data_IF_079432683682
#
_entry.id   IF_079432683682
#
_cell.length_a   1.000
_cell.length_b   1.000
_cell.length_c   1.000
_cell.angle_alpha   90.00
_cell.angle_beta   90.00
_cell.angle_gamma   90.00
#
_symmetry.space_group_name_H-M   'P 1'
#
loop_
_entity.id
_entity.type
_entity.pdbx_description
1 polymer ?
#
# COMPACT_ATOMS: atom_id res chain seq x y z
N UNK A 1 74.09 -27.54 24.03
CA UNK A 1 72.66 -27.64 24.61
C UNK A 1 71.77 -26.57 23.41
N UNK A 2 71.34 -27.54 22.30
CA UNK A 2 70.37 -26.49 21.49
C UNK A 2 68.92 -26.27 21.85
N UNK A 3 68.34 -25.17 21.57
CA UNK A 3 67.31 -24.72 22.36
C UNK A 3 65.93 -24.78 21.56
N UNK A 4 66.16 -26.17 21.33
CA UNK A 4 64.85 -26.98 20.56
C UNK A 4 63.47 -26.35 21.20
N UNK A 5 63.19 -26.35 22.37
CA UNK A 5 62.09 -25.64 22.67
C UNK A 5 61.30 -24.23 22.37
N UNK A 6 62.28 -23.17 21.58
CA UNK A 6 61.87 -22.15 21.12
C UNK A 6 61.54 -22.23 19.52
N UNK A 7 61.67 -23.34 18.74
CA UNK A 7 61.49 -22.97 17.19
C UNK A 7 60.58 -23.94 17.24
N UNK A 8 59.86 -25.03 18.35
CA UNK A 8 58.91 -25.29 18.33
C UNK A 8 57.90 -24.97 18.56
N UNK A 9 57.89 -23.32 19.40
CA UNK A 9 57.06 -22.56 19.96
C UNK A 9 56.76 -22.04 19.11
N UNK A 10 58.20 -21.29 17.93
CA UNK A 10 57.76 -20.66 16.86
C UNK A 10 56.87 -20.58 15.86
N UNK A 11 56.74 -22.33 15.44
CA UNK A 11 55.90 -23.33 14.66
C UNK A 11 54.77 -23.54 15.51
N UNK A 12 54.37 -23.12 16.15
CA UNK A 12 52.82 -23.73 17.28
C UNK A 12 52.84 -22.42 16.65
N UNK A 13 52.87 -21.06 17.43
CA UNK A 13 52.12 -19.71 17.14
C UNK A 13 51.63 -19.38 15.37
N UNK A 14 52.79 -20.00 14.62
CA UNK A 14 52.29 -19.74 12.79
C UNK A 14 51.29 -20.38 12.22
N UNK A 15 51.51 -21.81 13.21
CA UNK A 15 49.93 -22.85 12.59
C UNK A 15 48.51 -22.21 13.74
N UNK A 16 48.83 -21.60 15.15
CA UNK A 16 47.60 -21.23 15.20
C UNK A 16 47.27 -19.99 14.80
N UNK A 17 48.10 -18.89 14.43
CA UNK A 17 47.96 -17.59 13.84
C UNK A 17 47.00 -18.08 12.33
N UNK A 18 47.48 -19.47 11.14
CA UNK A 18 47.12 -19.22 10.05
C UNK A 18 45.76 -19.62 10.72
N UNK A 19 45.61 -20.98 11.40
CA UNK A 19 43.70 -21.17 12.06
C UNK A 19 42.87 -19.97 12.20
N UNK A 20 43.52 -19.37 13.03
CA UNK A 20 42.91 -18.10 13.06
C UNK A 20 42.67 -17.32 11.84
N UNK A 21 43.10 -17.04 11.07
CA UNK A 21 42.75 -16.33 9.85
C UNK A 21 41.89 -17.36 9.01
N UNK A 22 42.17 -18.56 8.84
CA UNK A 22 41.46 -19.50 7.86
C UNK A 22 39.47 -19.50 8.43
N UNK A 23 39.82 -19.81 10.02
CA UNK A 23 38.54 -19.64 10.67
C UNK A 23 37.58 -18.11 10.28
N UNK A 24 38.57 -17.11 10.89
CA UNK A 24 38.29 -15.59 10.15
C UNK A 24 37.51 -15.48 9.11
N UNK A 25 38.19 -16.08 8.07
CA UNK A 25 37.99 -16.21 6.68
C UNK A 25 36.22 -16.96 6.47
N UNK A 26 36.52 -18.38 7.13
CA UNK A 26 34.91 -19.31 6.90
C UNK A 26 34.31 -18.46 7.76
N UNK A 27 34.11 -17.60 8.67
CA UNK A 27 33.46 -16.79 9.34
C UNK A 27 32.54 -15.65 8.46
N UNK A 28 33.41 -15.12 7.79
CA UNK A 28 33.26 -13.76 6.93
C UNK A 28 32.36 -13.87 5.86
N UNK A 29 33.00 -15.65 5.31
CA UNK A 29 32.31 -15.85 3.83
C UNK A 29 31.03 -16.73 4.13
N UNK A 30 30.45 -17.20 5.42
CA UNK A 30 29.20 -17.38 5.88
C UNK A 30 28.40 -16.58 6.24
N UNK A 31 28.95 -15.08 6.38
CA UNK A 31 28.24 -14.12 6.51
C UNK A 31 27.78 -13.48 5.81
N UNK A 32 28.58 -13.08 4.50
CA UNK A 32 28.05 -12.96 3.15
C UNK A 32 27.09 -13.68 2.29
N UNK A 33 27.74 -14.62 2.50
CA UNK A 33 26.44 -16.09 2.02
C UNK A 33 25.07 -15.53 2.45
N UNK A 34 25.33 -15.91 3.50
CA UNK A 34 24.00 -15.63 4.71
C UNK A 34 22.76 -14.08 4.23
N UNK A 35 23.95 -12.76 3.97
CA UNK A 35 23.34 -11.52 4.01
C UNK A 35 23.16 -10.88 2.32
N UNK A 36 23.94 -12.23 1.15
CA UNK A 36 23.39 -12.15 0.00
C UNK A 36 21.84 -13.30 -0.41
N UNK A 37 21.44 -14.20 0.72
CA UNK A 37 20.57 -14.85 1.03
C UNK A 37 19.33 -14.02 1.08
N UNK A 38 19.70 -13.81 2.31
CA UNK A 38 18.33 -12.51 2.94
C UNK A 38 18.00 -11.59 1.36
N UNK A 39 19.15 -10.78 0.99
CA UNK A 39 18.97 -10.04 0.05
C UNK A 39 18.15 -9.83 -0.86
N UNK A 40 18.02 -11.06 -1.25
CA UNK A 40 17.46 -11.99 -2.88
C UNK A 40 16.20 -12.75 -2.05
N UNK A 41 16.06 -12.63 -1.28
CA UNK A 41 14.22 -13.00 -0.83
C UNK A 41 13.51 -12.05 -0.91
N UNK A 42 12.26 -12.21 -1.32
CA UNK A 42 11.25 -11.48 -1.58
C UNK A 42 10.30 -10.52 -0.35
N UNK A 43 10.49 -8.84 -0.48
CA UNK A 43 9.92 -8.21 0.53
C UNK A 43 8.45 -9.17 0.83
N UNK A 44 8.45 -9.31 2.44
CA UNK A 44 7.21 -9.71 2.95
C UNK A 44 7.18 -9.24 4.37
N UNK A 45 6.49 -9.22 4.66
CA UNK A 45 5.43 -8.91 6.61
C UNK A 45 5.05 -9.73 7.55
N UNK A 46 5.19 -9.90 8.52
CA UNK A 46 4.76 -10.27 9.47
C UNK A 46 3.10 -10.11 9.49
N UNK A 47 2.09 -11.05 9.73
CA UNK A 47 0.64 -10.61 9.78
C UNK A 47 0.09 -10.98 11.12
N UNK A 48 0.76 -11.22 12.28
CA UNK A 48 -0.06 -11.41 13.51
C UNK A 48 1.56 -11.12 14.83
N UNK A 49 0.67 -10.71 15.48
CA UNK A 49 1.40 -10.48 16.68
C UNK A 49 2.09 -11.71 17.70
N UNK A 50 3.01 -11.63 18.18
CA UNK A 50 3.45 -12.77 18.89
C UNK A 50 3.74 -14.01 18.00
N UNK A 51 4.23 -13.65 16.68
CA UNK A 51 5.11 -14.96 15.62
C UNK A 51 6.25 -15.37 16.02
N UNK A 52 6.08 -16.60 16.24
CA UNK A 52 7.19 -17.36 16.72
C UNK A 52 8.76 -17.81 15.55
N UNK A 53 9.59 -16.50 15.79
CA UNK A 53 10.73 -17.13 14.90
C UNK A 53 11.26 -17.76 15.07
N UNK A 54 11.81 -19.30 14.88
CA UNK A 54 12.27 -20.76 15.06
C UNK A 54 13.79 -20.89 14.10
N UNK A 55 14.75 -21.72 14.88
CA UNK A 55 16.07 -21.69 14.24
C UNK A 55 15.41 -23.14 13.07
N UNK A 56 14.49 -24.18 13.30
CA UNK A 56 14.26 -25.40 12.28
C UNK A 56 13.04 -25.46 12.60
N UNK A 57 12.08 -25.65 11.51
CA UNK A 57 10.80 -26.09 11.01
C UNK A 57 10.46 -27.03 11.88
N UNK A 58 10.07 -27.02 13.14
CA UNK A 58 9.75 -28.32 13.90
C UNK A 58 9.12 -27.75 15.49
N UNK A 59 8.12 -28.53 15.81
CA UNK A 59 6.95 -28.36 16.83
C UNK A 59 7.53 -28.40 18.23
N UNK A 60 8.94 -30.01 17.83
CA UNK A 60 9.16 -30.52 19.44
C UNK A 60 10.85 -30.09 19.29
N UNK A 61 10.48 -29.62 20.67
CA UNK A 61 11.82 -28.93 21.08
C UNK A 61 11.91 -27.95 20.17
N UNK A 62 11.53 -26.62 20.22
CA UNK A 62 11.69 -24.85 19.82
C UNK A 62 12.73 -24.29 19.80
N UNK A 63 13.80 -24.28 18.77
CA UNK A 63 14.87 -23.09 19.34
C UNK A 63 14.58 -22.03 18.76
N UNK A 64 13.63 -21.29 19.70
CA UNK A 64 13.13 -19.90 19.57
C UNK A 64 13.93 -18.71 18.91
N UNK A 65 13.98 -18.19 18.07
CA UNK A 65 15.34 -17.00 17.80
C UNK A 65 14.71 -15.72 18.55
N UNK A 66 13.27 -15.57 18.21
CA UNK A 66 12.79 -13.96 18.56
C UNK A 66 11.39 -14.37 18.20
N UNK A 67 10.51 -13.69 19.38
CA UNK A 67 9.10 -13.28 18.67
C UNK A 67 9.21 -12.18 18.11
N UNK A 68 8.63 -12.17 16.84
CA UNK A 68 8.20 -10.99 15.96
C UNK A 68 6.93 -10.28 15.92
N UNK A 69 6.04 -9.36 15.71
CA UNK A 69 5.01 -8.64 15.67
C UNK A 69 4.73 -8.34 14.21
N UNK A 70 3.24 -8.25 14.83
CA UNK A 70 2.49 -7.43 13.15
C UNK A 70 3.23 -6.27 12.55
N UNK A 71 3.64 -6.19 11.48
CA UNK A 71 4.40 -5.20 10.82
C UNK A 71 5.97 -5.52 10.73
N UNK A 72 6.29 -6.39 11.68
CA UNK A 72 7.57 -6.91 11.29
C UNK A 72 8.07 -7.16 9.58
N UNK A 73 8.87 -6.17 9.23
CA UNK A 73 9.32 -6.56 7.78
C UNK A 73 9.94 -7.37 7.55
N UNK A 74 10.26 -8.96 6.83
CA UNK A 74 11.14 -9.89 6.77
C UNK A 74 11.19 -9.70 5.11
N UNK A 75 12.49 -10.87 4.73
CA UNK A 75 13.11 -11.14 3.60
C UNK A 75 12.07 -12.83 3.32
N UNK A 76 11.15 -12.90 2.32
CA UNK A 76 10.94 -14.80 2.53
C UNK A 76 11.53 -15.25 1.28
N UNK A 77 12.15 -16.21 1.85
CA UNK A 77 13.07 -16.99 1.05
C UNK A 77 12.89 -17.93 0.48
N UNK A 78 12.11 -19.01 0.87
CA UNK A 78 11.75 -20.27 0.48
C UNK A 78 10.12 -20.56 1.41
N UNK A 79 8.95 -21.15 0.64
CA UNK A 79 8.34 -22.02 1.52
C UNK A 79 8.53 -23.29 0.94
N UNK A 80 8.06 -24.06 2.43
CA UNK A 80 7.84 -25.53 2.66
C UNK A 80 6.60 -26.42 3.64
N UNK A 81 6.23 -27.26 2.79
CA UNK A 81 5.49 -27.84 3.36
C UNK A 81 5.96 -29.22 4.19
N UNK A 82 5.70 -29.47 5.24
CA UNK A 82 5.90 -30.43 6.15
C UNK A 82 5.48 -31.64 6.23
N UNK A 83 6.11 -32.66 6.53
CA UNK A 83 4.79 -33.85 6.91
C UNK A 83 3.90 -34.10 7.45
N UNK A 84 3.75 -33.37 7.96
CA UNK A 84 2.17 -32.86 9.15
C UNK A 84 1.02 -32.37 7.88
N UNK A 85 1.67 -31.79 6.57
CA UNK A 85 1.02 -30.92 5.80
C UNK A 85 1.05 -29.53 6.52
N UNK A 86 1.75 -28.71 7.05
CA UNK A 86 2.44 -27.71 7.64
C UNK A 86 3.26 -27.01 6.75
N UNK A 87 2.33 -25.55 6.54
CA UNK A 87 3.29 -25.03 5.50
C UNK A 87 4.18 -24.11 6.71
N UNK A 88 5.81 -23.83 6.24
CA UNK A 88 6.85 -23.22 6.98
C UNK A 88 7.12 -22.36 5.64
N UNK A 89 7.43 -21.25 6.27
CA UNK A 89 8.20 -19.97 5.48
C UNK A 89 9.22 -19.97 6.05
N UNK A 90 10.95 -20.17 5.29
CA UNK A 90 11.58 -19.56 5.75
C UNK A 90 12.07 -18.28 5.37
N UNK A 91 12.78 -16.98 6.26
CA UNK A 91 12.81 -16.00 6.05
C UNK A 91 14.18 -15.57 6.56
N UNK A 92 14.67 -14.39 6.46
CA UNK A 92 15.14 -13.68 6.72
C UNK A 92 14.68 -12.33 7.30
N UNK A 93 15.32 -12.46 8.97
CA UNK A 93 14.74 -11.17 9.76
C UNK A 93 16.42 -10.18 10.30
N UNK A 94 16.67 -8.98 10.07
CA UNK A 94 17.92 -8.44 10.27
C UNK A 94 19.15 -9.31 9.61
N UNK A 95 19.89 -9.65 10.33
CA UNK A 95 20.80 -11.06 10.08
C UNK A 95 20.24 -12.39 10.22
N UNK A 96 19.75 -12.39 10.65
CA UNK A 96 19.02 -13.89 10.87
C UNK A 96 18.11 -15.02 10.29
N UNK A 97 18.71 -16.00 9.65
CA UNK A 97 17.34 -16.81 8.64
C UNK A 97 17.12 -17.55 9.55
N UNK A 98 15.67 -18.13 9.54
CA UNK A 98 14.90 -19.22 10.24
C UNK A 98 13.59 -19.60 9.97
N UNK A 99 12.91 -20.05 10.71
CA UNK A 99 11.24 -20.25 10.16
C UNK A 99 10.25 -19.65 10.64
N UNK A 100 9.10 -19.23 10.59
CA UNK A 100 7.70 -19.13 11.08
C UNK A 100 6.52 -19.78 10.15
N UNK A 101 5.58 -20.02 10.73
CA UNK A 101 4.02 -20.67 10.13
C UNK A 101 3.54 -19.74 8.85
N UNK A 102 3.10 -20.35 7.45
CA UNK A 102 3.17 -19.72 6.33
C UNK A 102 2.18 -18.67 6.48
N UNK A 103 0.85 -18.86 7.32
CA UNK A 103 0.05 -18.08 7.69
C UNK A 103 0.27 -16.64 8.12
N UNK A 104 1.30 -16.88 8.99
CA UNK A 104 1.49 -15.29 9.64
C UNK A 104 2.47 -14.59 8.63
N UNK A 105 2.64 -14.66 7.29
CA UNK A 105 3.91 -14.26 6.73
C UNK A 105 2.78 -13.82 5.51
N UNK A 106 2.67 -11.97 5.04
CA UNK A 106 2.36 -11.24 3.87
C UNK A 106 2.92 -11.31 2.93
N UNK A 107 2.58 -11.27 1.68
CA UNK A 107 3.84 -10.60 0.50
C UNK A 107 2.23 -10.36 -0.09
N UNK A 108 2.87 -8.95 -1.33
CA UNK A 108 1.91 -8.70 -3.02
C UNK A 108 1.47 -9.81 -3.09
N UNK A 109 0.46 -10.33 -3.61
CA UNK A 109 0.03 -11.23 -4.45
C UNK A 109 -0.87 -10.36 -5.77
N UNK A 110 -0.50 -9.92 -7.00
CA UNK A 110 -1.23 -9.43 -7.67
C UNK A 110 -2.87 -10.38 -8.29
N UNK A 111 -3.34 -10.26 -7.98
CA UNK A 111 -4.75 -10.49 -8.69
C UNK A 111 -5.40 -10.80 -9.71
N UNK A 112 -5.59 -11.75 -10.69
CA UNK A 112 -5.77 -11.67 -11.94
C UNK A 112 -7.72 -12.04 -12.33
N UNK A 113 -8.33 -11.52 -11.05
CA UNK A 113 -9.58 -11.49 -11.36
C UNK A 113 -10.16 -9.96 -11.74
N UNK A 114 -11.65 -10.16 -12.91
CA UNK A 114 -12.24 -9.43 -13.08
C UNK A 114 -12.14 -7.65 -12.35
N UNK A 115 -12.82 -8.34 -11.31
CA UNK A 115 -13.13 -7.09 -10.08
C UNK A 115 -11.98 -7.64 -9.03
N UNK A 116 -11.30 -6.38 -8.55
CA UNK A 116 -10.36 -6.66 -7.35
C UNK A 116 -10.60 -5.45 -6.32
N UNK A 117 -9.78 -5.75 -5.09
CA UNK A 117 -9.82 -4.90 -4.18
C UNK A 117 -8.71 -4.08 -3.89
N UNK A 118 -9.06 -2.67 -3.59
CA UNK A 118 -8.33 -1.30 -3.45
C UNK A 118 -8.07 -0.73 -2.17
N UNK A 119 -7.42 -0.14 -1.40
CA UNK A 119 -7.96 0.43 -0.45
C UNK A 119 -7.09 1.95 -0.50
N UNK A 120 -8.25 2.96 -0.30
CA UNK A 120 -7.69 4.26 -0.02
C UNK A 120 -7.55 5.10 1.73
N UNK A 121 -6.41 5.51 1.57
CA UNK A 121 -5.78 6.14 3.19
C UNK A 121 -5.56 7.37 3.26
N UNK A 122 -5.33 8.35 4.21
CA UNK A 122 -5.14 9.06 4.87
C UNK A 122 -4.84 9.45 5.81
N UNK A 123 -4.47 10.50 6.41
CA UNK A 123 -4.48 10.82 7.97
C UNK A 123 -5.43 10.40 9.00
N UNK A 124 -6.26 10.37 8.51
CA UNK A 124 -7.67 9.62 9.36
C UNK A 124 -7.64 8.01 9.55
N UNK A 125 -6.65 7.61 8.72
CA UNK A 125 -6.61 5.56 9.01
C UNK A 125 -5.61 5.98 9.82
N UNK A 126 -4.51 6.58 9.97
CA UNK A 126 -3.65 6.84 11.30
C UNK A 126 -4.34 6.79 12.54
N UNK A 127 -4.93 8.15 12.45
CA UNK A 127 -5.64 8.31 13.81
C UNK A 127 -6.98 7.15 14.19
N UNK A 128 -7.40 6.43 13.25
CA UNK A 128 -8.45 5.68 13.83
C UNK A 128 -8.32 4.38 13.61
N UNK A 129 -6.98 3.88 13.35
CA UNK A 129 -6.76 2.40 12.73
C UNK A 129 -5.58 2.10 13.39
N UNK A 130 -4.81 3.53 14.02
CA UNK A 130 -3.33 3.09 14.95
C UNK A 130 -2.50 2.68 14.22
N UNK A 131 -2.60 3.29 12.58
CA UNK A 131 -0.94 2.58 12.05
C UNK A 131 0.32 3.36 12.81
N UNK A 132 1.21 3.01 13.27
CA UNK A 132 2.54 3.74 13.61
C UNK A 132 3.21 3.74 13.14
N UNK A 133 3.53 3.08 12.25
CA UNK A 133 4.46 2.55 11.24
C UNK A 133 4.33 1.98 9.72
N UNK A 134 5.37 2.17 8.53
CA UNK A 134 4.28 1.33 7.52
C UNK A 134 4.07 0.17 7.17
N UNK A 135 5.30 -0.78 8.17
CA UNK A 135 5.36 -1.98 8.38
C UNK A 135 3.71 -2.55 8.56
N UNK A 136 2.91 -1.95 9.76
CA UNK A 136 1.50 -2.32 10.47
C UNK A 136 0.72 -1.94 9.06
N UNK A 137 0.94 -0.76 8.18
CA UNK A 137 0.18 -0.63 7.10
C UNK A 137 0.21 -2.14 5.86
N UNK A 138 1.29 -2.24 6.07
CA UNK A 138 2.01 -3.08 4.76
C UNK A 138 1.20 -4.63 5.21
N UNK A 139 1.29 -4.85 6.61
CA UNK A 139 0.40 -6.17 7.07
C UNK A 139 -0.68 -6.34 6.83
N UNK A 140 -1.54 -4.66 6.81
CA UNK A 140 -3.10 -4.76 6.47
C UNK A 140 -3.34 -4.66 5.11
N UNK A 141 -2.43 -4.14 4.30
CA UNK A 141 -2.41 -4.35 2.99
C UNK A 141 -3.01 -6.17 2.82
N UNK A 142 -1.20 -6.87 2.91
CA UNK A 142 -1.41 -8.24 2.62
C UNK A 142 -2.02 -8.99 3.42
N UNK A 143 -2.47 -8.71 4.63
CA UNK A 143 -3.59 -9.60 5.10
C UNK A 143 -5.15 -9.27 4.16
N UNK A 144 -5.59 -8.33 4.15
CA UNK A 144 -6.50 -8.03 3.24
C UNK A 144 -6.23 -8.25 1.57
N UNK A 145 -5.31 -8.14 1.10
CA UNK A 145 -4.90 -8.73 -0.67
C UNK A 145 -5.61 -8.05 -1.04
N UNK A 146 -5.22 -6.84 -0.82
CA UNK A 146 -5.28 -5.17 -1.78
C UNK A 146 -4.53 -5.72 -2.86
N UNK A 147 -4.79 -5.27 -4.10
CA UNK A 147 -4.16 -5.15 -5.63
C UNK A 147 -3.75 -3.94 -5.23
N UNK A 148 -4.73 -2.63 -5.05
CA UNK A 148 -4.48 -1.36 -5.69
C UNK A 148 -4.62 -0.73 -4.10
N UNK A 149 -3.65 0.75 -4.17
CA UNK A 149 -3.59 1.44 -2.90
C UNK A 149 -3.85 3.50 -3.72
N UNK A 150 -5.22 4.08 -3.41
CA UNK A 150 -4.63 5.52 -3.31
C UNK A 150 -4.21 6.14 -2.13
N UNK A 151 -3.64 6.91 -1.85
CA UNK A 151 -3.23 7.68 -0.90
C UNK A 151 -3.61 9.22 -1.35
N UNK A 152 -3.78 9.25 0.05
CA UNK A 152 -3.96 11.31 -0.04
C UNK A 152 -2.67 12.33 0.37
N UNK A 153 -2.34 12.91 -1.02
CA UNK A 153 -1.41 13.55 -1.54
C UNK A 153 -1.88 14.80 -0.29
N UNK A 154 -3.01 15.36 -0.58
CA UNK A 154 -3.52 16.82 0.20
C UNK A 154 -4.68 17.23 -0.39
N UNK A 155 -4.90 18.82 0.09
CA UNK A 155 -5.91 19.54 -1.22
C UNK A 155 -5.39 20.77 -0.58
N UNK A 156 -6.63 21.54 -1.39
CA UNK A 156 -7.36 22.58 -0.80
C UNK A 156 -8.11 22.38 -0.15
N UNK A 157 -8.17 23.61 0.90
CA UNK A 157 -8.39 23.28 1.97
C UNK A 157 -10.03 23.97 1.66
N UNK A 158 -11.26 23.48 2.32
CA UNK A 158 -12.87 23.70 2.01
C UNK A 158 -12.86 25.09 2.93
N UNK A 159 -12.21 25.76 3.90
CA UNK A 159 -12.70 26.82 4.49
C UNK A 159 -12.18 28.15 3.86
N UNK A 160 -12.44 29.34 4.22
CA UNK A 160 -12.73 30.50 3.30
C UNK A 160 -11.48 31.10 2.07
N UNK A 161 -10.45 30.97 2.66
CA UNK A 161 -8.81 31.04 2.94
C UNK A 161 -8.67 29.88 1.36
N UNK A 162 -8.95 28.87 1.51
CA UNK A 162 -8.51 27.54 0.95
C UNK A 162 -7.29 27.60 0.33
N UNK A 163 -6.52 27.50 1.51
CA UNK A 163 -4.61 27.09 1.61
C UNK A 163 -4.37 25.45 1.25
N UNK A 164 -3.29 25.38 0.67
CA UNK A 164 -3.06 24.12 0.40
C UNK A 164 -2.46 23.39 1.76
N UNK A 165 -2.20 21.84 1.58
CA UNK A 165 -2.07 21.33 2.75
C UNK A 165 -1.68 19.71 2.00
N UNK A 166 -0.37 19.16 2.32
CA UNK A 166 0.02 18.32 2.31
C UNK A 166 -0.58 16.86 3.69
N UNK A 167 -1.11 16.31 3.20
CA UNK A 167 -1.71 15.02 4.48
C UNK A 167 0.02 14.59 5.11
N UNK A 168 -0.18 14.45 6.49
CA UNK A 168 0.73 14.34 7.02
C UNK A 168 1.78 13.05 7.01
N UNK A 169 0.66 12.19 6.72
CA UNK A 169 0.86 10.67 6.83
C UNK A 169 1.19 9.82 5.34
N UNK A 170 1.53 10.57 4.25
CA UNK A 170 1.10 10.17 3.09
C UNK A 170 2.83 9.45 2.58
N UNK A 171 3.78 9.87 3.09
CA UNK A 171 5.20 8.92 3.14
C UNK A 171 5.07 7.52 4.16
N UNK A 172 4.41 7.65 5.27
CA UNK A 172 4.40 5.61 5.64
C UNK A 172 3.44 4.93 4.85
N UNK A 173 2.61 5.90 3.78
CA UNK A 173 1.65 4.72 2.89
C UNK A 173 2.45 4.94 1.56
N UNK A 174 3.27 5.25 1.48
CA UNK A 174 4.44 5.29 0.23
C UNK A 174 5.42 3.94 0.20
N UNK A 175 5.77 4.46 1.23
CA UNK A 175 6.71 3.07 1.83
C UNK A 175 5.98 2.05 1.74
N UNK A 176 5.51 1.38 2.35
CA UNK A 176 4.54 0.57 2.54
C UNK A 176 4.26 -0.05 1.02
N UNK A 177 3.99 0.65 0.48
CA UNK A 177 3.40 -0.10 -1.48
C UNK A 177 4.80 -0.12 -1.65
N UNK A 178 5.92 1.07 -1.74
CA UNK A 178 7.02 0.65 -2.38
C UNK A 178 7.73 -0.93 -1.90
N UNK A 179 7.51 -1.04 -0.56
CA UNK A 179 8.63 -1.90 0.30
C UNK A 179 7.72 -3.61 -0.15
N UNK A 180 6.06 -3.21 -0.46
CA UNK A 180 5.69 -4.73 -0.75
C UNK A 180 5.37 -4.76 -2.65
N UNK A 181 6.02 -3.37 -3.08
CA UNK A 181 5.50 -3.37 -4.42
C UNK A 181 4.39 -3.63 -5.18
N UNK A 182 3.36 -2.84 -4.58
CA UNK A 182 2.09 -2.55 -4.91
C UNK A 182 2.01 -1.59 -5.32
N UNK A 183 1.22 -1.22 -6.65
CA UNK A 183 0.91 -0.34 -7.46
C UNK A 183 -0.13 0.72 -6.71
N UNK A 184 0.33 2.16 -7.01
CA UNK A 184 -0.35 2.94 -5.98
C UNK A 184 -0.59 4.49 -6.78
N UNK A 185 -1.30 5.29 -6.31
CA UNK A 185 -1.91 6.44 -7.13
C UNK A 185 -2.09 7.38 -5.99
N UNK A 186 -2.21 9.10 -6.32
CA UNK A 186 -2.49 9.59 -5.28
C UNK A 186 -4.20 10.35 -5.51
N UNK A 187 -4.67 10.61 -4.65
CA UNK A 187 -5.83 11.35 -4.74
C UNK A 187 -5.57 12.64 -3.66
N UNK A 188 -6.38 13.55 -4.46
CA UNK A 188 -6.69 14.99 -3.86
C UNK A 188 -7.34 15.96 -3.68
N UNK A 189 -7.91 16.51 -2.59
CA UNK A 189 -9.25 16.88 -2.29
C UNK A 189 -8.78 18.76 -3.07
N UNK A 190 -9.76 18.68 -4.06
CA UNK A 190 -10.56 19.06 -5.14
C UNK A 190 -11.31 20.43 -4.55
N UNK A 191 -10.71 21.62 -4.55
CA UNK A 191 -12.34 22.82 -4.16
C UNK A 191 -11.86 24.07 -5.05
N UNK A 192 -11.36 24.11 -6.37
CA UNK A 192 -11.22 25.23 -6.96
C UNK A 192 -12.57 26.40 -7.61
N UNK A 193 -12.30 27.48 -7.11
CA UNK A 193 -13.82 28.11 -7.55
C UNK A 193 -13.95 28.64 -9.27
N UNK A 194 -12.43 29.43 -9.52
CA UNK A 194 -12.47 29.12 -10.74
C UNK A 194 -11.28 28.60 -11.50
N UNK A 195 -11.15 29.27 -12.90
CA UNK A 195 -10.51 28.87 -13.48
C UNK A 195 -8.36 29.01 -13.27
N UNK A 196 -8.67 29.78 -12.51
CA UNK A 196 -6.77 30.31 -11.73
C UNK A 196 -6.46 29.53 -10.42
N UNK A 197 -7.62 29.22 -9.98
CA UNK A 197 -7.82 28.30 -8.86
C UNK A 197 -7.36 26.93 -9.12
N UNK A 198 -7.71 26.58 -10.49
CA UNK A 198 -7.70 25.33 -11.37
C UNK A 198 -5.94 25.17 -11.31
N UNK A 199 -5.58 26.08 -11.84
CA UNK A 199 -3.84 26.17 -12.16
C UNK A 199 -3.47 25.82 -11.57
N UNK A 200 -3.87 26.91 -10.09
CA UNK A 200 -2.87 26.54 -8.49
C UNK A 200 -3.05 25.23 -8.45
N UNK A 201 -4.19 24.60 -8.12
CA UNK A 201 -4.00 23.25 -7.94
C UNK A 201 -3.48 22.27 -8.69
N UNK A 202 -3.29 22.47 -10.00
CA UNK A 202 -2.70 21.63 -10.56
C UNK A 202 -1.42 21.29 -10.53
N UNK A 203 -0.81 23.13 -10.43
CA UNK A 203 0.97 22.93 -10.07
C UNK A 203 1.11 22.57 -8.58
N UNK A 204 0.08 22.54 -7.63
CA UNK A 204 0.56 21.68 -6.62
C UNK A 204 0.64 20.52 -6.85
N UNK A 205 -0.77 19.89 -7.11
CA UNK A 205 -0.12 18.01 -7.71
C UNK A 205 1.13 18.04 -8.71
N UNK A 206 1.18 18.88 -9.36
CA UNK A 206 2.60 18.53 -10.35
C UNK A 206 3.83 18.59 -9.20
N UNK A 207 3.95 19.54 -8.76
CA UNK A 207 5.20 19.68 -7.64
C UNK A 207 5.13 18.83 -6.51
N UNK A 208 4.12 18.10 -6.15
CA UNK A 208 3.76 16.99 -5.43
C UNK A 208 4.09 15.78 -5.83
N UNK A 209 3.82 15.10 -7.05
CA UNK A 209 3.90 14.48 -8.06
C UNK A 209 5.70 14.27 -8.06
N UNK A 210 6.27 15.34 -8.63
CA UNK A 210 7.54 15.79 -9.05
C UNK A 210 8.56 15.30 -8.12
N UNK A 211 8.06 15.53 -6.57
CA UNK A 211 8.56 15.18 -5.23
C UNK A 211 8.58 13.72 -4.57
N UNK A 212 7.06 12.93 -5.18
CA UNK A 212 6.84 11.88 -4.46
C UNK A 212 6.90 10.66 -5.05
N UNK A 213 6.63 10.94 -6.27
CA UNK A 213 6.61 9.74 -7.51
C UNK A 213 7.48 8.75 -7.57
N UNK A 214 7.15 7.85 -7.38
CA UNK A 214 8.12 6.75 -7.76
C UNK A 214 8.22 5.75 -8.00
N UNK A 215 8.70 4.60 -7.73
CA UNK A 215 8.68 3.38 -9.27
C UNK A 215 7.46 2.73 -9.50
N UNK A 216 6.38 2.25 -8.02
CA UNK A 216 4.69 2.01 -7.73
C UNK A 216 4.07 3.25 -7.72
N UNK A 217 4.24 4.61 -8.24
CA UNK A 217 3.40 5.15 -8.24
C UNK A 217 2.78 4.94 -9.69
N UNK A 218 1.36 3.92 -10.11
CA UNK A 218 1.47 4.01 -11.79
C UNK A 218 -0.30 4.67 -11.93
N UNK A 219 -0.59 4.58 -10.95
CA UNK A 219 -2.37 4.86 -11.10
C UNK A 219 -2.37 6.52 -11.27
N UNK A 220 -3.42 6.79 -12.31
CA UNK A 220 -3.64 7.91 -12.28
C UNK A 220 -4.23 8.84 -10.88
N UNK A 221 -3.74 10.24 -11.42
CA UNK A 221 -4.23 10.85 -9.93
C UNK A 221 -5.83 10.45 -10.16
N UNK A 222 -6.51 10.98 -8.43
CA UNK A 222 -8.04 10.52 -8.33
C UNK A 222 -8.47 12.19 -7.68
N UNK A 223 -8.66 12.68 -8.79
CA UNK A 223 -9.84 14.32 -7.95
C UNK A 223 -10.62 14.29 -7.22
N UNK A 224 -10.76 14.75 -5.72
CA UNK A 224 -11.82 13.97 -5.01
C UNK A 224 -12.39 14.99 -4.75
N UNK A 225 -13.57 14.81 -5.52
CA UNK A 225 -14.91 15.91 -5.51
C UNK A 225 -15.81 15.60 -4.12
N UNK A 226 -16.07 16.40 -3.11
CA UNK A 226 -16.79 16.04 -2.34
C UNK A 226 -17.05 17.44 -1.85
N UNK A 227 -18.98 17.37 -1.05
CA UNK A 227 -19.73 18.45 -0.38
C UNK A 227 -19.49 18.30 0.67
N UNK A 228 -18.59 19.54 1.27
CA UNK A 228 -18.75 20.29 2.37
C UNK A 228 -19.84 21.54 3.18
N UNK A 229 -20.93 20.79 4.18
CA UNK A 229 -21.19 21.82 4.52
C UNK A 229 -20.58 22.99 4.93
N UNK A 230 -21.18 24.58 4.54
CA UNK A 230 -20.02 25.55 4.53
C UNK A 230 -19.03 25.55 4.14
N UNK A 231 -18.93 24.63 2.60
CA UNK A 231 -17.59 24.87 2.44
C UNK A 231 -17.28 25.79 1.49
N UNK A 232 -16.25 26.31 1.52
CA UNK A 232 -16.43 27.34 -0.48
C UNK A 232 -16.41 27.08 -1.33
N UNK A 233 -16.86 26.02 -1.97
CA UNK A 233 -17.50 25.56 -2.93
C UNK A 233 -19.12 25.37 -2.79
N UNK A 234 -19.63 25.62 -2.00
CA UNK A 234 -21.23 25.99 -2.21
C UNK A 234 -21.95 26.21 -3.05
N UNK A 235 -21.52 27.43 -3.14
CA UNK A 235 -21.81 28.35 -4.08
C UNK A 235 -22.10 28.14 -5.81
N UNK A 236 -21.02 27.31 -5.86
CA UNK A 236 -21.31 26.66 -7.27
C UNK A 236 -21.19 25.45 -7.99
N UNK A 237 -21.83 25.00 -6.91
CA UNK A 237 -22.45 23.14 -7.13
C UNK A 237 -23.06 23.07 -8.51
N UNK A 238 -24.09 23.85 -8.99
CA UNK A 238 -24.89 23.92 -10.28
C UNK A 238 -23.87 23.80 -11.82
N UNK A 239 -22.49 24.40 -11.28
CA UNK A 239 -21.47 25.02 -12.71
C UNK A 239 -20.02 23.76 -12.37
N UNK A 240 -20.34 22.98 -11.65
CA UNK A 240 -18.95 22.20 -10.65
C UNK A 240 -18.38 21.31 -12.35
N UNK A 241 -19.51 20.87 -12.67
CA UNK A 241 -19.16 19.90 -13.95
C UNK A 241 -18.06 20.55 -14.50
N UNK A 242 -18.03 22.08 -14.96
CA UNK A 242 -17.38 22.85 -16.04
C UNK A 242 -15.91 22.93 -15.20
N UNK A 243 -15.77 23.20 -14.16
CA UNK A 243 -14.55 23.65 -12.99
C UNK A 243 -13.95 22.29 -13.16
N UNK A 244 -14.41 20.80 -12.82
CA UNK A 244 -14.02 19.99 -13.12
C UNK A 244 -13.73 19.37 -14.45
N UNK A 245 -14.01 19.40 -15.14
CA UNK A 245 -13.43 18.91 -17.08
C UNK A 245 -13.18 20.15 -17.33
N UNK A 246 -12.29 21.70 -17.13
CA UNK A 246 -11.27 22.34 -17.26
C UNK A 246 -10.51 21.70 -16.67
N UNK A 247 -10.41 21.27 -15.40
CA UNK A 247 -9.10 20.44 -14.39
C UNK A 247 -8.48 19.67 -15.34
N UNK A 248 -9.70 18.71 -15.59
CA UNK A 248 -8.91 17.27 -16.35
C UNK A 248 -8.75 17.79 -17.48
N UNK A 249 -9.02 18.53 -18.60
CA UNK A 249 -8.77 18.89 -19.94
C UNK A 249 -6.75 19.80 -19.79
N UNK A 250 -6.95 20.53 -18.56
CA UNK A 250 -5.43 21.23 -18.23
C UNK A 250 -4.55 20.32 -17.93
N UNK A 251 -4.97 19.43 -16.81
CA UNK A 251 -4.03 18.28 -16.33
C UNK A 251 -3.57 16.75 -17.72
N UNK A 252 -4.76 16.65 -18.52
CA UNK A 252 -4.16 16.00 -19.68
C UNK A 252 -3.27 16.93 -20.56
N UNK A 253 -3.55 18.14 -20.95
CA UNK A 253 -2.08 18.92 -21.50
C UNK A 253 -0.47 19.15 -21.10
N UNK A 254 -0.77 18.47 -19.41
CA UNK A 254 0.22 18.34 -19.10
C UNK A 254 0.67 16.76 -18.89
N UNK A 255 0.37 16.14 -19.50
CA UNK A 255 0.79 15.12 -19.12
C UNK A 255 0.16 14.00 -17.75
N UNK A 256 -0.82 14.62 -17.23
CA UNK A 256 -1.45 14.09 -16.20
C UNK A 256 -2.60 13.24 -16.48
N UNK A 257 -2.74 11.61 -15.97
CA UNK A 257 -3.83 11.16 -15.99
C UNK A 257 -4.70 11.23 -14.66
N UNK A 258 -5.71 11.37 -15.01
CA UNK A 258 -7.20 11.77 -14.01
C UNK A 258 -7.87 10.71 -14.09
N UNK A 259 -8.64 10.88 -12.52
CA UNK A 259 -9.78 9.75 -12.24
C UNK A 259 -10.85 11.34 -11.57
N UNK A 260 -11.90 10.83 -11.48
CA UNK A 260 -12.56 11.76 -10.11
C UNK A 260 -13.53 10.62 -9.44
N UNK A 261 -13.12 10.82 -8.04
CA UNK A 261 -13.88 10.32 -6.77
C UNK A 261 -15.02 10.74 -6.21
N UNK A 262 -16.07 11.07 -6.19
CA UNK A 262 -17.40 11.65 -5.58
C UNK A 262 -18.45 10.36 -4.72
N UNK A 263 -19.10 11.31 -3.94
CA UNK A 263 -20.43 10.34 -3.91
C UNK A 263 -21.11 9.95 -4.56
N UNK A 264 -21.75 9.03 -5.08
CA UNK A 264 -22.58 8.19 -6.42
C UNK A 264 -23.79 9.35 -5.96
N UNK A 265 -24.29 9.87 -5.35
CA UNK A 265 -25.79 10.72 -5.51
C UNK A 265 -25.14 12.16 -5.90
N UNK A 266 -23.88 12.58 -5.27
CA UNK A 266 -23.44 14.08 -5.60
C UNK A 266 -23.02 14.11 -7.06
N UNK A 267 -21.56 12.51 -7.43
CA UNK A 267 -22.42 12.28 -9.11
C UNK A 267 -23.23 12.93 -9.84
N UNK A 268 -24.55 11.73 -9.39
CA UNK A 268 -25.21 11.72 -10.34
C UNK A 268 -25.98 13.31 -10.50
N UNK A 269 -25.94 13.93 -9.59
CA UNK A 269 -26.87 15.40 -9.39
C UNK A 269 -26.11 16.49 -9.95
N UNK A 270 -24.54 16.78 -9.73
CA UNK A 270 -23.90 17.45 -9.94
C UNK A 270 -22.59 17.42 -10.74
N UNK A 271 -22.26 16.05 -11.18
CA UNK A 271 -21.15 15.61 -12.56
C UNK A 271 -21.83 14.61 -13.58
N UNK A 272 -22.93 15.05 -13.54
CA UNK A 272 -23.58 14.45 -15.28
C UNK A 272 -22.63 15.51 -16.21
N UNK A 273 -22.05 14.74 -17.42
CA UNK A 273 -21.24 15.66 -18.51
C UNK A 273 -19.51 15.69 -18.22
N UNK A 274 -19.32 14.85 -16.62
CA UNK A 274 -17.79 14.80 -16.59
C UNK A 274 -16.96 14.15 -17.31
N UNK A 275 -16.26 14.90 -18.24
CA UNK A 275 -15.06 13.68 -18.87
C UNK A 275 -13.97 13.02 -18.47
N UNK A 276 -14.45 12.23 -17.20
CA UNK A 276 -13.52 11.17 -16.69
C UNK A 276 -13.96 9.90 -16.37
N UNK A 277 -13.10 8.93 -15.93
CA UNK A 277 -13.97 7.69 -15.34
C UNK A 277 -14.03 8.30 -14.11
N UNK A 278 -15.04 7.21 -13.35
CA UNK A 278 -15.51 7.91 -12.28
C UNK A 278 -14.86 6.19 -11.11
N UNK A 279 -14.21 7.08 -10.17
CA UNK A 279 -14.78 6.31 -8.95
C UNK A 279 -15.72 6.81 -7.83
N UNK A 280 -16.61 5.84 -7.32
CA UNK A 280 -17.93 6.19 -6.62
C UNK A 280 -18.11 5.67 -5.45
N UNK A 281 -18.24 6.51 -4.03
CA UNK A 281 -18.80 5.94 -3.06
C UNK A 281 -20.53 5.86 -2.83
N UNK A 282 -20.48 4.48 -2.44
CA UNK A 282 -21.67 4.43 -1.72
C UNK A 282 -21.77 3.03 -1.16
N UNK A 283 -22.39 3.36 0.47
CA UNK A 283 -22.16 2.21 1.52
C UNK A 283 -23.04 1.19 1.70
N UNK A 284 -23.52 0.57 1.19
CA UNK A 284 -24.86 -0.40 1.33
C UNK A 284 -24.52 -1.06 2.16
N UNK A 285 -25.34 -1.68 3.73
CA UNK A 285 -25.19 -2.24 4.76
C UNK A 285 -25.07 -3.90 4.35
N UNK A 286 -23.46 -4.24 4.18
CA UNK A 286 -22.80 -4.99 4.13
C UNK A 286 -22.50 -6.08 5.28
N UNK A 287 -22.31 -5.71 6.09
CA UNK A 287 -21.74 -6.05 7.56
C UNK A 287 -20.60 -6.69 7.71
N UNK A 288 -19.52 -6.14 6.57
CA UNK A 288 -18.16 -6.63 6.54
C UNK A 288 -17.95 -7.33 5.54
N UNK A 289 -18.79 -7.67 4.48
CA UNK A 289 -18.45 -8.33 3.27
C UNK A 289 -18.81 -7.59 2.59
N UNK A 290 -17.63 -8.00 1.59
CA UNK A 290 -17.39 -8.12 -0.17
C UNK A 290 -18.00 -8.19 -0.72
N UNK A 291 -19.65 -6.79 -1.58
CA UNK A 291 -20.62 -7.74 -2.35
C UNK A 291 -20.16 -8.28 -3.87
N UNK A 292 -20.83 -9.27 -4.00
CA UNK A 292 -21.26 -9.91 -5.28
C UNK A 292 -21.11 -9.35 -6.12
N UNK A 293 -22.09 -8.27 -6.42
CA UNK A 293 -22.65 -7.31 -7.64
C UNK A 293 -21.97 -6.05 -7.58
N UNK A 294 -22.58 -4.95 -8.20
CA UNK A 294 -22.15 -3.44 -8.81
C UNK A 294 -22.95 -2.47 -8.22
N UNK A 295 -22.57 -1.79 -8.09
CA UNK A 295 -23.41 -0.33 -7.84
C UNK A 295 -24.44 -0.33 -8.60
N UNK A 296 -24.33 -0.21 -9.80
CA UNK A 296 -25.28 -0.15 -11.13
C UNK A 296 -26.10 -1.31 -11.10
N UNK A 297 -26.46 -2.47 -10.20
CA UNK A 297 -27.18 -2.99 -10.21
C UNK A 297 -27.85 -2.82 -8.45
N UNK A 298 -28.06 -1.72 -7.88
CA UNK A 298 -28.77 -1.36 -6.79
C UNK A 298 -30.00 -1.04 -7.09
N UNK A 299 -31.35 -0.65 -6.47
CA UNK A 299 -31.91 0.39 -6.54
C UNK A 299 -31.58 2.12 -6.05
N UNK A 300 -30.64 2.57 -5.82
CA UNK A 300 -29.95 3.49 -5.37
C UNK A 300 -30.13 5.17 -6.38
N UNK A 301 -30.20 5.90 -5.79
CA UNK A 301 -30.66 6.90 -6.43
C UNK A 301 -29.01 7.11 -7.14
N UNK A 302 -29.29 7.60 -8.57
CA UNK A 302 -28.41 7.35 -9.67
C UNK A 302 -27.62 6.71 -9.85
N UNK A 303 -27.95 5.22 -9.61
CA UNK A 303 -27.50 3.99 -9.99
C UNK A 303 -28.15 3.44 -11.29
N UNK A 304 -28.73 4.48 -11.65
CA UNK A 304 -29.82 4.30 -13.11
C UNK A 304 -29.36 5.48 -14.33
N UNK A 305 -28.49 6.77 -13.38
CA UNK A 305 -28.14 7.62 -14.62
C UNK A 305 -26.42 7.20 -15.32
N UNK A 306 -27.61 6.29 -16.52
CA UNK A 306 -26.31 5.71 -17.31
C UNK A 306 -25.28 6.67 -17.81
N UNK A 307 -25.03 8.17 -17.62
CA UNK A 307 -23.83 8.96 -17.69
C UNK A 307 -22.93 9.00 -16.56
N UNK A 308 -23.17 8.20 -15.39
CA UNK A 308 -22.25 8.11 -14.59
C UNK A 308 -22.17 6.92 -14.39
N UNK A 309 -22.90 5.43 -14.46
CA UNK A 309 -22.45 4.22 -14.45
C UNK A 309 -22.03 3.76 -15.13
N UNK A 310 -22.12 4.27 -16.61
CA UNK A 310 -21.06 3.58 -18.21
C UNK A 310 -19.57 4.41 -17.73
N UNK A 311 -19.38 5.33 -16.89
CA UNK A 311 -17.73 5.79 -16.70
C UNK A 311 -17.05 5.32 -15.32
N UNK A 312 -18.07 4.46 -14.45
CA UNK A 312 -17.61 3.91 -13.14
C UNK A 312 -16.33 2.84 -13.47
N UNK A 313 -15.27 2.77 -12.57
CA UNK A 313 -14.02 2.54 -12.50
C UNK A 313 -13.90 1.36 -10.98
N UNK A 314 -14.75 2.22 -10.19
CA UNK A 314 -14.60 1.88 -8.87
C UNK A 314 -15.22 2.19 -7.86
N UNK A 315 -15.72 1.26 -7.55
CA UNK A 315 -16.91 1.27 -5.89
C UNK A 315 -16.11 1.23 -4.56
N UNK A 316 -16.20 2.96 -4.19
CA UNK A 316 -15.78 2.70 -2.50
C UNK A 316 -17.34 1.89 -1.74
N UNK A 317 -17.27 0.79 -1.31
CA UNK A 317 -18.67 0.30 -0.68
C UNK A 317 -18.35 0.44 1.14
N UNK A 318 -17.45 0.64 1.41
CA UNK A 318 -17.63 0.70 2.55
C UNK A 318 -16.02 1.71 3.65
N UNK A 319 -16.58 2.52 4.48
CA UNK A 319 -15.42 2.97 5.20
C UNK A 319 -15.06 2.28 6.71
N UNK A 320 -15.74 1.20 6.56
CA UNK A 320 -15.76 0.49 8.14
C UNK A 320 -14.64 -1.18 7.76
N UNK A 321 -14.26 -1.38 6.88
CA UNK A 321 -13.16 -2.42 6.39
C UNK A 321 -14.47 -3.74 5.96
N UNK A 322 -13.13 -4.77 6.14
CA UNK A 322 -13.97 -5.95 5.57
C UNK A 322 -13.51 -7.31 6.72
N UNK A 323 -14.59 -8.30 6.99
CA UNK A 323 -14.15 -9.16 7.13
C UNK A 323 -14.73 -9.18 8.72
N UNK A 324 -13.80 -10.19 9.64
CA UNK A 324 -14.27 -10.19 11.17
C UNK A 324 -13.67 -9.66 12.17
N UNK A 325 -12.66 -9.02 11.31
CA UNK A 325 -11.56 -7.98 12.55
C UNK A 325 -12.03 -6.52 12.07
N UNK A 326 -13.33 -6.09 12.05
CA UNK A 326 -13.71 -4.62 12.20
C UNK A 326 -12.74 -3.66 13.41
N UNK A 327 -12.10 -4.08 13.71
CA UNK A 327 -11.32 -3.47 14.74
C UNK A 327 -10.36 -2.40 13.88
N UNK A 328 -10.32 -2.91 12.44
CA UNK A 328 -9.42 -1.76 11.78
C UNK A 328 -10.15 -1.19 10.61
N UNK A 329 -10.88 0.39 10.71
CA UNK A 329 -11.73 0.86 9.79
C UNK A 329 -10.89 1.26 8.75
N UNK A 330 -10.94 0.73 7.24
CA UNK A 330 -10.37 1.11 5.88
C UNK A 330 -11.44 1.21 5.15
N UNK A 331 -10.84 2.22 4.50
CA UNK A 331 -12.00 2.66 2.95
C UNK A 331 -11.35 1.46 2.33
N UNK A 332 -12.69 0.47 1.69
CA UNK A 332 -12.28 -0.69 0.91
C UNK A 332 -13.17 -0.58 -0.45
N UNK A 333 -12.38 -0.67 -1.63
CA UNK A 333 -12.83 -0.32 -2.95
C UNK A 333 -13.09 -1.94 -4.08
N UNK A 334 -14.23 -1.86 -4.43
CA UNK A 334 -14.10 -2.87 -5.76
C UNK A 334 -13.32 -2.18 -6.68
N UNK A 335 -12.64 -2.52 -8.01
CA UNK A 335 -12.27 -2.02 -8.86
C UNK A 335 -12.21 -2.95 -9.95
N UNK A 336 -12.40 -2.53 -11.45
CA UNK A 336 -12.47 -2.89 -12.17
C UNK A 336 -10.49 -3.52 -13.20
N UNK A 337 -10.28 -4.46 -12.52
CA UNK A 337 -8.96 -4.54 -12.85
C UNK A 337 -8.26 -3.88 -14.18
N UNK A 338 -9.20 -4.16 -15.10
CA UNK A 338 -8.42 -4.25 -16.72
C UNK A 338 -8.15 -2.92 -16.67
N UNK A 339 -9.14 -1.66 -16.15
CA UNK A 339 -9.11 -0.18 -16.03
C UNK A 339 -7.67 0.01 -15.80
N UNK A 340 -7.51 -0.35 -14.53
CA UNK A 340 -6.16 -0.04 -13.88
C UNK A 340 -4.93 -1.29 -14.48
N UNK A 341 -4.86 -2.17 -14.30
CA UNK A 341 -4.00 -2.74 -15.39
C UNK A 341 -3.17 -2.17 -16.33
N UNK A 342 -3.99 -1.32 -17.48
CA UNK A 342 -3.26 -0.54 -18.74
C UNK A 342 -2.11 0.47 -17.77
N UNK A 343 -1.77 0.70 -16.38
CA UNK A 343 -1.02 1.86 -16.02
C UNK A 343 -0.02 1.08 -15.74
N UNK A 344 -0.38 0.15 -14.94
CA UNK A 344 0.51 -0.77 -14.51
C UNK A 344 1.87 -1.60 -14.98
N UNK A 345 1.35 -1.78 -16.36
CA UNK A 345 2.04 -2.68 -17.52
C UNK A 345 2.63 -1.94 -18.47
N UNK A 346 2.74 -0.25 -18.06
CA UNK A 346 3.53 0.36 -18.98
C UNK A 346 4.52 0.71 -18.02
#
# INVERSE_FOLDING_TARGET
>A
MINLGLYDKKKIFVIVMIMIIAIGAIIGINLLIKSSIIKNGDNAVILNDYTNFIKHKKLENVKLIKELNEGDTVKLIKTYTDKNNVQWSKIGYKNKIGYVKSENVGKYNPQNSEKVLMSDVSKFNVIYEHFTTFGEYAAFIAKHNFTYVYIRAGGRGYGDEGNFYEDPNYQMFIDACEYLKIPYGFYFLEEALNFDEVDEEIEFIEEFLKKNKTEMCKLPVALDIEKHEGGRAESIWETRVYIVNEMLYRMQKRGINAIVYSNAKLASQYLSGVNAKLWLAYYPTLKGKIPDYWYSDTDQEGAQNLDIVNKMIAWQFTEAGVGNNIDKNGDVNLVINEYFKQFVNK
#
